data_IF_022967021805
#
_entry.id   IF_022967021805
#
_cell.length_a   1.000
_cell.length_b   1.000
_cell.length_c   1.000
_cell.angle_alpha   90.00
_cell.angle_beta   90.00
_cell.angle_gamma   90.00
#
_symmetry.space_group_name_H-M   'P 1'
#
loop_
_entity.id
_entity.type
_entity.pdbx_description
1 polymer ?
#
# COMPACT_ATOMS: atom_id res chain seq x y z
N UNK A 1 25.74 8.84 17.78
CA UNK A 1 25.94 8.69 16.62
C UNK A 1 25.18 8.54 15.61
N UNK A 2 24.90 9.07 14.63
CA UNK A 2 23.97 9.10 13.49
C UNK A 2 24.15 7.55 12.44
N UNK A 3 23.55 6.52 12.61
CA UNK A 3 23.89 5.60 11.96
C UNK A 3 23.43 5.67 10.04
N UNK A 4 23.99 4.66 9.33
CA UNK A 4 24.08 5.22 8.02
C UNK A 4 22.56 5.32 7.54
N UNK A 5 22.22 4.25 7.83
CA UNK A 5 20.28 4.15 8.06
C UNK A 5 19.67 6.00 8.77
N UNK A 6 19.85 6.22 9.86
CA UNK A 6 19.37 7.46 9.79
C UNK A 6 19.47 8.51 9.10
N UNK A 7 20.72 8.60 8.38
CA UNK A 7 20.82 9.25 7.35
C UNK A 7 20.20 9.10 6.20
N UNK A 8 19.95 7.83 5.64
CA UNK A 8 19.33 7.64 4.59
C UNK A 8 17.77 8.37 4.95
N UNK A 9 17.02 7.53 6.06
CA UNK A 9 15.68 8.09 6.30
C UNK A 9 15.49 9.81 6.74
N UNK A 10 16.64 10.17 7.14
CA UNK A 10 16.55 11.93 6.68
C UNK A 10 16.94 12.37 5.27
N UNK A 11 17.54 11.86 4.69
CA UNK A 11 17.88 12.21 3.38
C UNK A 11 15.98 12.43 2.64
N UNK A 12 15.33 10.85 3.26
CA UNK A 12 13.67 10.29 2.17
C UNK A 12 13.05 11.61 2.89
N UNK A 13 13.40 11.32 4.08
CA UNK A 13 12.01 12.54 5.12
C UNK A 13 12.45 14.41 4.21
N UNK A 14 13.73 14.18 4.00
CA UNK A 14 13.51 16.06 3.42
C UNK A 14 13.20 16.40 2.01
N UNK A 15 12.81 15.45 1.31
CA UNK A 15 11.75 15.23 -0.08
C UNK A 15 10.57 14.93 0.13
N UNK A 16 9.59 14.87 1.18
CA UNK A 16 8.35 14.58 2.06
C UNK A 16 7.98 15.73 2.45
N UNK A 17 6.17 15.94 2.45
CA UNK A 17 5.78 16.79 3.15
C UNK A 17 4.56 15.86 4.46
N UNK A 18 5.57 15.14 5.16
CA UNK A 18 4.70 14.13 6.33
C UNK A 18 3.70 14.74 6.75
N UNK A 19 2.90 13.86 7.08
CA UNK A 19 2.00 13.95 7.47
C UNK A 19 1.84 13.60 9.29
N UNK A 20 1.27 14.31 10.19
CA UNK A 20 0.93 14.40 11.48
C UNK A 20 0.19 13.46 11.79
N UNK A 21 -0.54 12.55 12.75
CA UNK A 21 -1.20 11.19 12.86
C UNK A 21 -2.53 12.45 12.45
N UNK A 22 -2.86 13.22 13.02
CA UNK A 22 -4.30 14.58 13.36
C UNK A 22 -4.76 15.05 11.91
N UNK A 23 -3.18 14.73 10.77
CA UNK A 23 -3.68 15.35 9.69
C UNK A 23 -3.92 14.65 9.20
N UNK A 24 -3.81 12.90 9.02
CA UNK A 24 -4.60 11.65 8.31
C UNK A 24 -5.94 11.83 7.56
N UNK A 25 -7.03 11.97 8.50
CA UNK A 25 -8.36 11.93 8.48
C UNK A 25 -8.53 13.22 7.06
N UNK A 26 -8.15 14.27 7.56
CA UNK A 26 -8.39 15.27 6.17
C UNK A 26 -7.90 15.19 4.81
N UNK A 27 -6.57 14.24 4.76
CA UNK A 27 -6.07 13.84 3.62
C UNK A 27 -7.16 12.71 2.93
N UNK A 28 -7.26 11.61 3.49
CA UNK A 28 -8.43 10.78 3.01
C UNK A 28 -9.17 11.43 2.15
N UNK A 29 -10.33 12.34 3.44
CA UNK A 29 -11.20 12.58 3.00
C UNK A 29 -10.94 14.24 1.75
N UNK A 30 -10.12 14.39 1.81
CA UNK A 30 -9.93 14.82 0.22
C UNK A 30 -9.13 13.58 -0.83
N UNK A 31 -9.09 12.61 -0.52
CA UNK A 31 -8.80 11.47 -1.99
C UNK A 31 -7.91 10.85 -1.51
N UNK A 32 -6.48 11.23 -0.80
CA UNK A 32 -5.47 10.49 -0.33
C UNK A 32 -5.92 9.30 -0.44
N UNK A 33 -4.97 8.50 -0.82
CA UNK A 33 -4.94 7.03 -0.26
C UNK A 33 -4.09 6.07 0.56
N UNK A 34 -4.16 5.86 1.64
CA UNK A 34 -4.12 5.42 2.43
C UNK A 34 -3.65 4.04 3.08
N UNK A 35 -1.91 3.30 2.56
CA UNK A 35 -1.66 2.24 2.43
C UNK A 35 -0.63 1.69 3.76
N UNK A 36 -0.98 1.03 3.96
CA UNK A 36 -0.47 0.19 5.03
C UNK A 36 0.68 -0.95 4.36
N UNK A 37 2.06 -0.67 4.82
CA UNK A 37 2.78 -1.49 3.69
C UNK A 37 3.58 -2.35 5.59
N UNK A 38 3.00 -2.61 6.36
CA UNK A 38 3.65 -3.52 7.96
C UNK A 38 3.54 -4.93 7.36
N UNK A 39 4.11 -5.54 7.91
CA UNK A 39 4.17 -7.33 7.40
C UNK A 39 2.78 -7.30 7.81
N UNK A 40 2.01 -8.52 7.42
CA UNK A 40 1.06 -9.53 8.34
C UNK A 40 1.39 -9.85 9.86
N UNK A 41 2.15 -10.20 10.08
CA UNK A 41 2.37 -10.80 11.25
C UNK A 41 2.66 -9.38 12.45
N UNK A 42 2.95 -7.95 11.60
CA UNK A 42 3.30 -7.08 12.54
C UNK A 42 1.78 -6.55 12.74
N UNK A 43 0.99 -6.06 11.64
CA UNK A 43 -0.87 -5.82 11.43
C UNK A 43 -1.20 -6.49 12.77
N UNK A 44 -1.22 -8.17 12.67
CA UNK A 44 -2.29 -8.99 13.36
C UNK A 44 -1.79 -8.79 14.81
N UNK A 45 -0.17 -8.46 15.36
CA UNK A 45 -0.08 -8.07 16.72
C UNK A 45 -0.51 -6.98 17.14
N UNK A 46 -0.25 -5.81 16.61
CA UNK A 46 -0.72 -4.15 16.78
C UNK A 46 -2.28 -4.12 16.45
N UNK A 47 -2.71 -4.28 15.59
CA UNK A 47 -3.79 -3.97 14.85
C UNK A 47 -4.15 -3.31 13.27
N UNK A 48 -5.26 -3.71 12.48
CA UNK A 48 -5.24 -2.88 11.44
C UNK A 48 -5.83 -1.74 11.37
N UNK A 49 -5.65 -0.82 10.49
CA UNK A 49 -6.31 0.15 10.53
C UNK A 49 -7.11 0.19 9.16
N UNK A 50 -8.15 0.65 9.18
CA UNK A 50 -10.04 0.72 8.80
C UNK A 50 -9.84 1.96 7.91
N UNK A 51 -10.00 1.41 6.56
CA UNK A 51 -9.77 2.62 5.24
C UNK A 51 -8.10 2.51 4.96
N UNK A 52 -7.07 1.91 5.32
CA UNK A 52 -6.02 1.58 4.74
C UNK A 52 -5.86 0.72 3.59
N UNK A 53 -5.39 0.52 2.69
CA UNK A 53 -5.15 -0.34 1.61
C UNK A 53 -3.76 -1.24 2.25
N UNK A 54 -4.00 -2.39 2.46
CA UNK A 54 -2.72 -2.95 2.31
C UNK A 54 -1.85 -3.34 1.13
N UNK A 55 -0.32 -3.27 1.30
CA UNK A 55 0.11 -3.66 -0.10
C UNK A 55 1.75 -3.53 0.74
N UNK A 56 2.19 -4.96 0.48
CA UNK A 56 3.53 -5.38 1.44
C UNK A 56 4.61 -4.45 0.41
N UNK A 57 5.81 -4.30 1.39
CA UNK A 57 6.43 -3.17 0.89
C UNK A 57 7.50 -3.81 -0.33
N UNK A 58 7.66 -5.20 -0.36
CA UNK A 58 8.26 -5.79 -2.22
C UNK A 58 7.61 -5.17 -2.84
N UNK A 59 5.99 -5.20 -2.95
CA UNK A 59 5.25 -5.06 -3.93
C UNK A 59 5.09 -3.76 -4.25
N UNK A 60 5.59 -2.91 -3.34
CA UNK A 60 4.89 -1.25 -3.45
C UNK A 60 4.72 -0.11 -4.77
N UNK A 61 6.17 -0.44 -5.03
CA UNK A 61 6.37 0.51 -6.63
C UNK A 61 5.07 -0.20 -7.94
N UNK A 62 5.36 -1.25 -7.90
CA UNK A 62 4.32 -2.12 -9.34
C UNK A 62 2.59 -1.93 -8.57
N UNK A 63 2.50 -1.45 -7.80
CA UNK A 63 1.04 -1.51 -7.06
C UNK A 63 0.72 0.00 -7.47
N UNK A 64 1.37 0.84 -6.87
CA UNK A 64 1.23 2.27 -7.04
C UNK A 64 1.63 3.08 -8.49
N UNK A 65 2.60 2.63 -9.45
CA UNK A 65 3.08 3.01 -10.52
C UNK A 65 2.09 3.01 -11.70
N UNK A 66 1.29 3.98 -12.16
CA UNK A 66 -0.09 3.66 -12.78
C UNK A 66 0.50 3.66 -14.49
N UNK A 67 1.72 3.57 -14.73
CA UNK A 67 2.16 2.52 -16.04
C UNK A 67 2.05 0.53 -15.74
N UNK A 68 2.34 0.78 -14.40
CA UNK A 68 2.25 -1.04 -14.30
C UNK A 68 1.40 -1.69 -14.75
N UNK A 69 1.37 -2.35 -15.37
CA UNK A 69 0.23 -4.17 -15.10
C UNK A 69 -0.35 -4.54 -14.25
N UNK A 70 0.75 -4.78 -13.01
CA UNK A 70 0.27 -4.82 -11.77
C UNK A 70 -0.66 -3.35 -10.91
N UNK A 71 -0.26 -2.56 -11.12
CA UNK A 71 -1.10 -1.34 -10.47
C UNK A 71 -2.47 -1.56 -10.37
N UNK A 72 -2.77 -1.11 -8.95
CA UNK A 72 -4.12 -0.83 -8.09
C UNK A 72 -5.26 0.11 -9.24
N UNK A 73 -6.33 -0.18 -8.63
CA UNK A 73 -7.12 0.83 -9.28
C UNK A 73 -6.92 2.21 -9.00
N UNK A 74 -6.84 2.05 -7.78
CA UNK A 74 -6.28 3.71 -7.06
C UNK A 74 -5.59 4.44 -8.18
N UNK A 75 -4.43 3.55 -8.38
CA UNK A 75 -2.98 3.92 -9.02
C UNK A 75 -3.67 4.95 -11.04
N UNK A 76 -4.45 6.06 -10.77
CA UNK A 76 -5.09 6.58 -11.91
C UNK A 76 -4.05 7.45 -12.76
N UNK A 77 -3.10 7.99 -11.88
CA UNK A 77 -2.20 8.85 -12.56
C UNK A 77 -1.06 8.71 -11.28
N UNK A 78 0.17 9.97 -11.88
CA UNK A 78 1.31 10.42 -10.86
C UNK A 78 0.62 11.27 -9.69
N UNK A 79 -0.57 11.68 -9.78
CA UNK A 79 -0.99 12.77 -8.89
C UNK A 79 -1.39 12.63 -8.06
N UNK A 80 -1.63 10.79 -7.28
CA UNK A 80 -2.42 10.63 -6.22
C UNK A 80 -1.58 10.06 -5.10
N UNK A 81 -2.31 11.42 -3.96
CA UNK A 81 -1.40 11.49 -2.85
C UNK A 81 -1.60 10.10 -2.45
N UNK A 82 -0.39 9.25 -1.97
CA UNK A 82 -0.26 8.06 -1.72
C UNK A 82 0.49 8.32 -0.03
N UNK A 83 -0.11 7.66 0.66
CA UNK A 83 0.38 7.97 2.31
C UNK A 83 0.24 6.55 2.96
N UNK A 84 1.84 6.69 3.07
CA UNK A 84 2.28 5.39 3.92
C UNK A 84 2.51 5.48 5.00
N UNK A 85 2.02 3.98 5.51
CA UNK A 85 2.41 3.71 7.24
C UNK A 85 2.51 2.81 7.00
N UNK A 86 3.83 2.71 8.41
CA UNK A 86 4.36 1.77 9.07
C UNK A 86 4.40 1.62 10.47
N UNK A 87 4.99 0.94 10.95
CA UNK A 87 4.41 0.57 12.74
C UNK A 87 5.39 1.97 12.98
N UNK A 88 6.05 2.94 12.65
CA UNK A 88 7.08 3.42 14.13
C UNK A 88 7.11 5.06 12.85
N UNK A 89 6.74 4.82 11.87
CA UNK A 89 7.41 6.17 10.87
C UNK A 89 9.07 6.04 10.09
N UNK A 90 9.50 4.79 9.94
CA UNK A 90 10.60 4.71 8.92
C UNK A 90 10.99 4.13 8.19
N UNK A 91 10.20 3.06 8.17
CA UNK A 91 10.09 2.49 7.00
C UNK A 91 9.57 3.15 5.66
N UNK A 92 8.51 3.51 6.59
CA UNK A 92 7.43 4.55 5.31
C UNK A 92 8.06 5.43 4.74
N UNK A 93 8.97 6.16 5.20
CA UNK A 93 10.06 7.61 4.85
C UNK A 93 10.86 7.19 3.72
N UNK A 94 11.33 5.43 3.71
CA UNK A 94 11.70 5.18 2.49
C UNK A 94 11.08 4.73 1.65
N UNK A 95 10.19 4.17 1.97
CA UNK A 95 9.42 3.49 0.74
C UNK A 95 8.58 5.21 0.43
N UNK A 96 8.38 5.88 0.98
CA UNK A 96 7.74 6.98 -0.01
C UNK A 96 8.41 7.79 -0.64
N UNK A 97 9.78 8.09 -0.42
CA UNK A 97 10.80 8.05 -1.15
C UNK A 97 11.04 7.35 -2.25
N UNK A 98 10.99 6.36 -2.42
CA UNK A 98 11.16 5.00 -3.45
C UNK A 98 10.02 5.08 -4.59
N UNK A 99 8.86 5.70 -4.28
CA UNK A 99 7.33 6.29 -4.94
C UNK A 99 8.02 7.26 -5.63
N UNK A 100 8.76 8.29 -4.78
CA UNK A 100 8.80 9.71 -5.46
C UNK A 100 10.12 9.97 -6.31
N UNK A 101 10.64 8.72 -6.59
CA UNK A 101 11.67 8.25 -7.51
C UNK A 101 11.21 7.92 -8.88
N UNK A 102 9.54 7.47 -8.74
CA UNK A 102 9.17 6.47 -9.93
C UNK A 102 8.63 8.40 -10.26
N UNK A 103 8.55 9.15 -9.75
CA UNK A 103 7.17 10.49 -10.60
C UNK A 103 6.43 10.47 -9.87
N UNK A 104 5.97 9.67 -8.32
CA UNK A 104 5.10 9.82 -7.72
C UNK A 104 4.94 11.04 -6.77
N UNK A 105 5.16 12.26 -7.23
CA UNK A 105 5.73 13.09 -6.38
C UNK A 105 4.82 14.22 -5.41
N UNK A 106 3.31 12.73 -4.83
CA UNK A 106 2.57 13.35 -3.92
C UNK A 106 2.65 12.25 -2.61
N UNK A 107 3.60 11.50 -2.91
CA UNK A 107 3.98 10.26 -2.15
C UNK A 107 4.29 10.53 -0.87
N UNK A 108 4.02 10.62 0.30
CA UNK A 108 4.15 10.89 1.81
C UNK A 108 4.11 9.92 2.65
N UNK A 109 4.12 10.14 3.85
CA UNK A 109 4.36 9.18 5.03
C UNK A 109 3.61 9.69 6.65
N UNK A 110 3.22 9.05 7.29
CA UNK A 110 2.60 9.55 8.53
C UNK A 110 3.87 9.39 9.84
N UNK A 111 3.98 10.45 10.25
CA UNK A 111 4.89 10.42 11.55
C UNK A 111 4.90 9.65 12.59
N UNK A 112 5.54 9.10 13.00
CA UNK A 112 5.40 8.48 13.96
C UNK A 112 4.43 6.83 13.65
N UNK A 113 4.63 6.65 12.54
CA UNK A 113 3.55 5.57 12.07
C UNK A 113 1.78 5.05 12.66
N UNK A 114 2.22 3.64 12.66
CA UNK A 114 0.58 3.48 13.24
C UNK A 114 0.85 3.51 14.68
N UNK A 115 1.61 3.13 15.34
CA UNK A 115 1.83 3.93 16.44
C UNK A 115 1.63 5.15 17.45
N UNK A 116 1.92 5.95 16.42
CA UNK A 116 1.41 7.41 16.99
C UNK A 116 -0.08 7.68 16.65
N UNK A 117 -0.53 6.99 15.35
CA UNK A 117 -1.79 7.12 15.16
C UNK A 117 -2.50 6.49 16.21
N UNK A 118 -2.61 5.52 16.60
CA UNK A 118 -3.17 5.08 17.85
C UNK A 118 -3.31 5.38 19.13
N UNK A 119 -1.85 6.11 19.54
CA UNK A 119 -1.96 6.95 20.99
C UNK A 119 -2.48 8.30 20.76
N UNK A 120 -2.88 8.96 19.16
CA UNK A 120 -3.50 10.13 19.07
C UNK A 120 -4.85 9.45 18.90
N UNK A 121 -5.53 7.72 18.84
CA UNK A 121 -6.90 7.98 18.97
C UNK A 121 -7.13 8.17 17.45
N UNK A 122 -6.87 8.41 16.61
CA UNK A 122 -7.29 8.42 15.09
C UNK A 122 -7.99 7.36 14.44
N UNK A 123 -8.86 7.83 14.17
CA UNK A 123 -9.31 6.78 13.35
C UNK A 123 -10.25 7.28 11.84
N UNK A 124 -9.75 6.44 10.98
CA UNK A 124 -10.27 6.71 9.44
C UNK A 124 -11.53 6.01 8.84
N UNK A 125 -12.68 7.23 8.63
CA UNK A 125 -13.55 6.63 7.75
C UNK A 125 -13.72 7.22 6.89
N UNK A 126 -14.16 6.58 5.96
CA UNK A 126 -14.60 6.87 4.37
C UNK A 126 -14.15 5.81 3.40
N UNK A 127 -13.78 4.79 3.72
CA UNK A 127 -13.71 4.13 2.56
C UNK A 127 -13.92 2.45 2.94
N UNK A 128 -14.89 1.84 1.91
CA UNK A 128 -15.74 0.71 2.29
C UNK A 128 -14.54 -0.35 2.04
N UNK A 129 -14.78 -1.07 3.41
CA UNK A 129 -13.77 -2.62 2.54
C UNK A 129 -13.95 -3.26 1.67
N UNK A 130 -13.81 -3.05 0.60
CA UNK A 130 -14.40 -3.74 -0.52
C UNK A 130 -13.14 -3.86 -1.59
N UNK A 131 -12.08 -3.24 -1.34
CA UNK A 131 -10.99 -3.50 -2.07
C UNK A 131 -10.21 -4.81 -2.14
N UNK A 132 -10.13 -5.79 -2.35
CA UNK A 132 -9.57 -6.86 -1.70
C UNK A 132 -8.02 -6.77 -2.72
N UNK A 133 -7.44 -6.00 -2.25
CA UNK A 133 -5.86 -6.25 -3.04
C UNK A 133 -5.08 -7.33 -3.39
N UNK A 134 -5.23 -8.27 -2.67
CA UNK A 134 -4.61 -9.75 -2.94
C UNK A 134 -5.53 -10.92 -3.39
N UNK A 135 -6.69 -10.37 -4.52
CA UNK A 135 -6.97 -11.59 -4.91
C UNK A 135 -6.09 -11.70 -6.01
N UNK A 136 -5.20 -13.32 -5.91
CA UNK A 136 -5.01 -13.66 -6.95
C UNK A 136 -5.96 -14.35 -8.02
N UNK A 137 -5.61 -14.19 -8.97
CA UNK A 137 -6.52 -14.61 -10.22
C UNK A 137 -6.30 -15.86 -10.16
N UNK A 138 -7.92 -16.13 -9.60
CA UNK A 138 -8.02 -17.84 -10.13
C UNK A 138 -8.17 -18.46 -10.90
N UNK A 139 -7.24 -18.97 -11.07
CA UNK A 139 -7.42 -19.76 -12.63
C UNK A 139 -8.11 -20.84 -12.92
N UNK A 140 -9.00 -20.17 -13.83
CA UNK A 140 -10.02 -20.97 -14.23
C UNK A 140 -9.51 -22.70 -14.46
N UNK A 141 -10.26 -24.04 -13.78
CA UNK A 141 -10.45 -24.91 -14.22
C UNK A 141 -10.54 -24.96 -15.61
N UNK A 142 -9.57 -25.76 -16.52
CA UNK A 142 -9.37 -26.34 -17.83
C UNK A 142 -10.68 -27.18 -17.65
N UNK A 143 -11.39 -26.96 -18.54
CA UNK A 143 -12.90 -27.77 -19.39
C UNK A 143 -11.73 -29.09 -19.85
N UNK A 144 -12.13 -29.86 -19.30
CA UNK A 144 -11.73 -31.01 -19.59
C UNK A 144 -12.52 -31.51 -21.29
N UNK A 145 -12.09 -31.67 -22.37
CA UNK A 145 -12.93 -32.13 -23.23
C UNK A 145 -13.25 -33.51 -23.40
N UNK A 146 -14.34 -34.29 -23.26
CA UNK A 146 -14.93 -34.84 -23.54
C UNK A 146 -14.18 -36.26 -24.16
N UNK A 147 -13.91 -37.20 -24.01
CA UNK A 147 -13.62 -38.31 -24.78
C UNK A 147 -14.93 -38.73 -25.84
N UNK A 148 -14.74 -38.57 -26.86
CA UNK A 148 -15.54 -38.77 -28.13
C UNK A 148 -15.50 -40.49 -28.51
N UNK A 149 -16.94 -41.04 -28.46
CA UNK A 149 -17.20 -42.17 -28.93
C UNK A 149 -15.88 -43.28 -29.35
N UNK A 150 -16.26 -44.66 -29.08
CA UNK A 150 -15.32 -46.35 -29.93
C UNK A 150 -15.97 -46.29 -31.17
N UNK A 151 -15.00 -46.54 -32.43
CA UNK A 151 -15.45 -46.94 -33.77
C UNK A 151 -15.71 -48.34 -33.21
N UNK A 152 -16.90 -48.59 -34.60
CA UNK A 152 -17.30 -49.77 -34.17
C UNK A 152 -16.60 -51.10 -35.10
N UNK A 153 -17.19 -52.12 -34.67
CA UNK A 153 -16.53 -53.45 -35.24
C UNK A 153 -17.26 -53.64 -36.29
N UNK A 154 -15.87 -53.78 -37.76
CA UNK A 154 -15.67 -55.20 -38.69
C UNK A 154 -14.43 -55.53 -38.73
#
# INVERSE_FOLDING_TARGET
>A
MSSRIDHAVDRARSRLCRLDPAEVPAAVARGAVLVDIRPAAQRDAEGSVAGAIVIERNVLEWRCDPTSPARLPEAVSVDVEWVLLCSQGFASSLAAAALADLGLHRATDVVGGYQAMARAGVSVTGRSPGSRANAAPRSSPASTPGAAGSPPTR
#
